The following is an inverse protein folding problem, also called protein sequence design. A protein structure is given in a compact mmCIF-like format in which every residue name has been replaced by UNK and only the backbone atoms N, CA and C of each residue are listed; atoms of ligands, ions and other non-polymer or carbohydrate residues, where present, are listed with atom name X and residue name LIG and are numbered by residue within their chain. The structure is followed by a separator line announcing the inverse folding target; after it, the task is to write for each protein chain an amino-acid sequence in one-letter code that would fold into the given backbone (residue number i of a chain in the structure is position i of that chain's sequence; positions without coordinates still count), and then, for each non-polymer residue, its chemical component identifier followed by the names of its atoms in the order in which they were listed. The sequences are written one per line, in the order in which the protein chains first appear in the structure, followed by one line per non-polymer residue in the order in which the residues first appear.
data_IF_514204788164
#
_entry.id   IF_514204788164
#
_cell.length_a   1.000
_cell.length_b   1.000
_cell.length_c   1.000
_cell.angle_alpha   90.00
_cell.angle_beta   90.00
_cell.angle_gamma   90.00
#
_symmetry.space_group_name_H-M   'P 1'
#
loop_
_entity.id
_entity.type
_entity.pdbx_description
1 polymer ?
#
# COMPACT_ATOMS: atom_id res chain seq x y z
N UNK A 1 -1.64 -6.51 27.34
CA UNK A 1 -1.33 -7.18 26.79
C UNK A 1 0.47 -7.80 27.54
N UNK A 2 0.39 -9.26 27.79
CA UNK A 2 2.33 -9.73 28.16
C UNK A 2 3.28 -9.23 27.20
N UNK A 3 3.71 -8.36 27.31
CA UNK A 3 4.53 -7.99 26.37
C UNK A 3 5.87 -9.63 26.45
N UNK A 4 5.96 -10.21 24.83
CA UNK A 4 6.58 -11.30 24.76
C UNK A 4 7.99 -10.66 23.98
N UNK A 5 8.54 -11.89 24.80
CA UNK A 5 10.40 -11.22 23.96
C UNK A 5 10.19 -11.24 22.90
N UNK A 6 11.44 -10.54 22.29
CA UNK A 6 11.83 -9.65 20.82
C UNK A 6 12.30 -10.91 20.32
N UNK A 7 11.53 -11.80 19.10
CA UNK A 7 12.36 -12.94 18.51
C UNK A 7 13.61 -12.62 17.63
N UNK A 8 14.43 -13.12 17.86
CA UNK A 8 15.67 -12.99 16.84
C UNK A 8 15.99 -14.06 16.05
N UNK A 9 17.23 -14.52 15.28
CA UNK A 9 17.25 -14.83 14.16
C UNK A 9 17.47 -16.71 14.44
N UNK A 10 18.26 -16.56 15.82
CA UNK A 10 18.42 -17.99 16.65
C UNK A 10 17.34 -18.58 16.90
N UNK A 11 16.11 -17.73 17.17
CA UNK A 11 15.20 -18.60 17.95
C UNK A 11 14.76 -19.61 17.24
N UNK A 12 14.35 -20.13 18.46
CA UNK A 12 13.28 -21.73 17.25
C UNK A 12 12.00 -21.49 16.95
N UNK A 13 11.83 -21.39 15.67
CA UNK A 13 10.44 -21.06 14.78
C UNK A 13 9.48 -21.55 16.01
N UNK A 14 9.31 -23.04 16.61
CA UNK A 14 8.54 -23.90 16.89
C UNK A 14 8.62 -22.88 18.28
N UNK A 15 9.36 -22.08 18.68
CA UNK A 15 8.97 -21.13 20.25
C UNK A 15 8.30 -19.91 19.57
N UNK A 16 8.02 -20.02 18.44
CA UNK A 16 7.60 -18.47 18.28
C UNK A 16 5.66 -18.67 18.49
N UNK A 17 5.74 -19.89 17.72
CA UNK A 17 4.24 -20.82 17.46
C UNK A 17 3.44 -20.81 18.97
N UNK A 18 4.37 -21.56 19.74
CA UNK A 18 4.52 -21.71 21.06
C UNK A 18 3.86 -20.67 21.56
N UNK A 19 4.54 -19.62 22.24
CA UNK A 19 4.15 -18.49 22.51
C UNK A 19 2.73 -17.58 21.82
N UNK A 20 2.67 -17.54 20.56
CA UNK A 20 1.94 -17.08 20.20
C UNK A 20 1.65 -17.86 19.12
N UNK A 21 0.30 -18.57 18.88
CA UNK A 21 0.09 -19.56 17.74
C UNK A 21 -0.67 -19.13 16.68
N UNK A 22 -0.97 -17.65 16.97
CA UNK A 22 -1.94 -16.71 15.79
C UNK A 22 -0.95 -16.63 14.62
N UNK A 23 0.75 -16.79 14.45
CA UNK A 23 1.64 -16.65 13.85
C UNK A 23 1.31 -17.71 12.68
N UNK A 24 0.84 -19.03 12.81
CA UNK A 24 0.34 -19.87 11.92
C UNK A 24 -0.23 -19.03 10.84
N UNK A 25 -1.14 -18.67 10.91
CA UNK A 25 -1.32 -17.88 9.59
C UNK A 25 -0.21 -16.49 8.62
N UNK A 26 0.38 -15.87 9.53
CA UNK A 26 1.19 -15.33 9.40
C UNK A 26 2.24 -16.22 8.17
N UNK A 27 2.75 -17.71 8.67
CA UNK A 27 3.53 -18.24 7.98
C UNK A 27 3.77 -18.52 6.15
N UNK A 28 1.98 -19.08 6.23
CA UNK A 28 1.26 -18.69 5.40
C UNK A 28 1.26 -17.87 4.22
N UNK A 29 1.77 -16.54 4.24
CA UNK A 29 1.79 -14.91 4.03
C UNK A 29 3.26 -15.54 3.28
N UNK A 30 4.55 -15.59 4.39
CA UNK A 30 5.41 -15.60 3.80
C UNK A 30 6.06 -16.98 2.74
N UNK A 31 4.87 -18.04 2.83
CA UNK A 31 5.04 -19.22 1.94
C UNK A 31 5.41 -20.48 2.61
N UNK A 32 5.61 -20.18 3.76
CA UNK A 32 6.85 -20.87 4.79
C UNK A 32 5.34 -22.14 5.35
N UNK A 33 5.95 -23.66 4.23
CA UNK A 33 5.12 -24.45 5.15
C UNK A 33 5.60 -25.36 6.83
N UNK A 34 4.37 -25.54 6.82
CA UNK A 34 4.88 -26.48 8.17
C UNK A 34 5.97 -27.65 7.82
N UNK A 35 6.37 -28.33 9.15
CA UNK A 35 7.41 -29.11 9.06
C UNK A 35 9.10 -28.60 8.99
N UNK A 36 8.92 -27.70 9.60
CA UNK A 36 10.52 -27.37 9.69
C UNK A 36 11.38 -28.05 10.69
N UNK A 37 10.35 -28.63 11.64
CA UNK A 37 11.11 -29.56 12.52
C UNK A 37 12.04 -28.40 13.57
N UNK A 38 13.06 -28.58 14.78
CA UNK A 38 13.35 -27.59 14.85
C UNK A 38 14.39 -26.82 14.39
N UNK A 39 14.57 -26.28 13.28
CA UNK A 39 15.13 -25.01 12.73
C UNK A 39 14.76 -23.35 13.41
N UNK A 40 15.93 -23.02 13.23
CA UNK A 40 15.73 -21.45 13.64
C UNK A 40 15.04 -20.66 12.73
N UNK A 41 14.72 -19.70 13.03
CA UNK A 41 13.75 -18.78 12.61
C UNK A 41 14.47 -18.16 11.08
N UNK A 42 16.29 -18.28 11.05
CA UNK A 42 16.92 -18.26 10.29
C UNK A 42 17.59 -19.07 8.89
N UNK A 43 17.29 -20.45 9.81
CA UNK A 43 17.32 -21.77 8.67
C UNK A 43 16.06 -21.67 8.18
N UNK A 44 14.81 -21.77 8.93
CA UNK A 44 13.75 -21.55 8.27
C UNK A 44 13.32 -20.98 6.48
N UNK A 45 14.07 -19.31 7.28
CA UNK A 45 13.91 -18.47 6.20
C UNK A 45 14.53 -18.64 5.29
N UNK A 46 15.83 -18.95 5.69
CA UNK A 46 16.47 -19.22 4.38
C UNK A 46 16.56 -20.62 3.13
N UNK A 47 15.59 -21.51 3.97
CA UNK A 47 15.46 -22.64 3.24
C UNK A 47 13.83 -22.06 2.20
N UNK A 48 13.33 -21.42 2.99
CA UNK A 48 12.14 -20.93 2.37
C UNK A 48 12.51 -19.75 1.41
N UNK A 49 13.57 -19.07 1.23
CA UNK A 49 13.74 -17.92 0.27
C UNK A 49 13.01 -16.78 0.99
N UNK A 50 13.39 -16.65 1.97
CA UNK A 50 12.37 -15.39 3.18
C UNK A 50 13.22 -14.82 3.40
N UNK A 51 13.19 -13.10 3.63
CA UNK A 51 14.29 -12.77 4.02
C UNK A 51 14.13 -12.47 5.66
N UNK A 52 14.96 -12.79 6.52
CA UNK A 52 14.80 -13.21 7.73
C UNK A 52 14.56 -11.77 8.57
N UNK A 53 15.15 -10.54 8.06
CA UNK A 53 14.87 -9.35 9.04
C UNK A 53 13.38 -8.96 8.99
N UNK A 54 12.93 -9.00 7.53
CA UNK A 54 11.30 -9.00 6.77
C UNK A 54 10.51 -9.55 8.04
N UNK A 55 10.64 -11.26 7.82
CA UNK A 55 9.83 -12.12 8.82
C UNK A 55 10.11 -11.52 10.20
N UNK A 56 11.50 -11.35 10.99
CA UNK A 56 11.08 -10.76 12.13
C UNK A 56 10.51 -9.67 12.40
N UNK A 57 10.63 -8.61 11.47
CA UNK A 57 10.29 -7.26 12.01
C UNK A 57 8.39 -7.03 11.52
N UNK A 58 7.91 -8.14 10.78
CA UNK A 58 6.54 -8.57 10.95
C UNK A 58 6.28 -9.58 12.25
N UNK A 59 6.78 -10.03 12.60
CA UNK A 59 6.74 -11.33 13.41
C UNK A 59 6.18 -10.44 15.08
N UNK A 60 7.66 -9.19 15.10
CA UNK A 60 7.62 -8.73 16.18
C UNK A 60 6.15 -7.64 15.99
N UNK A 61 6.37 -7.26 15.13
CA UNK A 61 5.11 -5.89 15.09
C UNK A 61 3.94 -6.59 15.33
N UNK A 62 3.25 -7.82 14.81
CA UNK A 62 2.15 -8.07 15.01
C UNK A 62 1.93 -9.02 16.42
N UNK A 63 2.97 -9.25 16.97
CA UNK A 63 2.88 -10.30 18.48
C UNK A 63 3.19 -9.07 19.76
N UNK A 64 4.33 -7.74 19.40
CA UNK A 64 4.29 -6.96 20.57
C UNK A 64 3.99 -5.82 20.10
N UNK A 65 3.43 -5.36 18.91
CA UNK A 65 3.27 -3.82 18.79
C UNK A 65 4.41 -3.68 17.98
N UNK A 66 5.65 -3.35 18.19
CA UNK A 66 6.64 -2.81 17.31
C UNK A 66 7.37 -3.81 17.01
N UNK A 67 9.01 -3.41 16.55
CA UNK A 67 9.83 -3.94 15.87
C UNK A 67 11.12 -2.75 16.33
N UNK A 68 12.61 -3.57 16.56
CA UNK A 68 13.68 -2.71 16.17
C UNK A 68 13.59 -2.20 15.33
N UNK A 69 13.55 -0.65 15.47
CA UNK A 69 14.10 0.52 14.17
C UNK A 69 15.23 0.51 13.70
N UNK A 70 16.04 -0.42 14.17
CA UNK A 70 17.39 -0.51 13.70
C UNK A 70 17.81 -1.36 12.42
N UNK A 71 16.56 -2.57 12.34
CA UNK A 71 16.19 -3.82 11.95
C UNK A 71 15.46 -3.00 10.45
N UNK A 72 15.04 -2.01 10.30
CA UNK A 72 14.19 -0.80 9.42
C UNK A 72 14.99 -0.94 8.12
N UNK A 73 16.07 -1.00 8.29
CA UNK A 73 16.93 -0.16 7.39
C UNK A 73 17.12 -1.57 6.28
N UNK A 74 16.92 -2.49 6.89
CA UNK A 74 17.61 -3.68 6.29
C UNK A 74 16.38 -4.75 5.55
N UNK A 75 15.14 -4.07 5.14
CA UNK A 75 13.72 -5.10 5.12
C UNK A 75 14.12 -5.27 3.26
N UNK A 76 13.76 -6.04 2.98
CA UNK A 76 13.51 -6.47 1.65
C UNK A 76 12.19 -6.49 1.83
N UNK A 77 11.89 -4.90 0.82
CA UNK A 77 10.73 -4.56 -0.53
C UNK A 77 10.08 -5.90 -1.05
N UNK A 78 10.78 -7.18 -1.75
CA UNK A 78 10.36 -8.03 -2.49
C UNK A 78 9.41 -9.00 -1.59
N UNK A 79 10.24 -9.71 0.05
CA UNK A 79 9.35 -10.40 0.80
C UNK A 79 7.99 -9.24 1.23
N UNK A 80 8.29 -8.15 1.27
CA UNK A 80 7.21 -7.69 1.92
C UNK A 80 5.99 -7.59 0.63
N UNK A 81 6.27 -7.38 -0.37
CA UNK A 81 5.22 -8.03 -1.57
C UNK A 81 4.56 -9.19 -1.71
N UNK A 82 5.31 -9.94 -1.85
CA UNK A 82 5.18 -11.72 -1.66
C UNK A 82 4.18 -11.75 0.13
N UNK A 83 4.70 -11.07 0.77
CA UNK A 83 3.94 -11.53 2.17
C UNK A 83 2.58 -10.81 1.69
N UNK A 84 2.32 -9.38 1.45
CA UNK A 84 1.06 -8.76 1.19
C UNK A 84 0.22 -9.43 0.09
N UNK A 85 0.84 -9.79 -0.96
CA UNK A 85 -0.17 -10.36 -1.99
C UNK A 85 -0.39 -11.83 -1.35
N UNK A 86 0.22 -12.56 -0.78
CA UNK A 86 -0.38 -14.01 0.25
C UNK A 86 -1.35 -13.77 0.84
N UNK A 87 -1.27 -12.65 2.09
CA UNK A 87 -2.12 -12.45 2.25
C UNK A 87 -3.51 -12.05 1.99
N UNK A 88 -3.45 -11.45 0.78
CA UNK A 88 -4.39 -11.03 -0.18
C UNK A 88 -5.01 -12.18 -1.08
N UNK A 89 -4.54 -13.06 -1.49
CA UNK A 89 -5.51 -14.30 -1.86
C UNK A 89 -5.60 -15.30 -0.51
N UNK A 90 -5.14 -15.26 0.62
CA UNK A 90 -5.79 -15.86 1.56
C UNK A 90 -7.35 -15.52 2.10
N UNK A 91 -7.29 -14.14 1.98
CA UNK A 91 -8.28 -13.23 2.33
C UNK A 91 -9.56 -13.32 1.33
N UNK A 92 -8.96 -13.01 -0.20
CA UNK A 92 -9.76 -13.13 -1.16
C UNK A 92 -10.77 -14.66 -0.88
N UNK A 93 -9.58 -15.58 -1.37
CA UNK A 93 -10.02 -16.80 -2.27
C UNK A 93 -10.13 -18.14 -1.09
N UNK A 94 -9.86 -18.04 -0.14
CA UNK A 94 -10.16 -18.78 0.93
C UNK A 94 -10.69 -18.31 2.62
N UNK A 95 -10.37 -17.20 3.05
CA UNK A 95 -11.06 -16.69 4.50
C UNK A 95 -12.24 -16.04 4.70
N UNK A 96 -12.34 -15.44 3.86
CA UNK A 96 -14.06 -14.80 3.48
C UNK A 96 -14.97 -15.53 2.58
N UNK A 97 -15.05 -16.65 1.97
CA UNK A 97 -15.68 -17.62 1.14
C UNK A 97 -15.67 -18.53 2.52
N UNK A 98 -14.76 -19.12 3.41
CA UNK A 98 -14.83 -19.66 4.01
C UNK A 98 -15.69 -19.28 5.16
N UNK A 99 -15.74 -18.00 6.05
CA UNK A 99 -16.16 -17.76 6.54
C UNK A 99 -17.90 -17.09 6.37
N UNK A 100 -18.19 -17.00 5.19
CA UNK A 100 -19.31 -17.01 4.32
C UNK A 100 -20.31 -18.19 4.65
N UNK A 101 -19.36 -19.53 4.19
CA UNK A 101 -20.02 -21.08 4.42
C UNK A 101 -20.72 -20.83 5.74
N UNK A 102 -19.40 -21.17 6.93
CA UNK A 102 -20.61 -21.03 8.17
C UNK A 102 -20.91 -20.35 8.70
N UNK A 103 -21.21 -18.91 7.87
CA UNK A 103 -22.31 -18.34 8.43
C UNK A 103 -23.78 -19.12 8.36
N UNK A 104 -23.89 -19.45 7.21
CA UNK A 104 -25.06 -20.07 6.23
C UNK A 104 -25.15 -21.42 7.20
N UNK A 105 -24.24 -22.10 7.12
CA UNK A 105 -25.02 -23.48 7.79
C UNK A 105 -24.78 -22.91 9.22
N UNK A 106 -24.60 -21.81 10.18
CA UNK A 106 -24.97 -21.59 11.29
C UNK A 106 -26.47 -20.65 11.47
N UNK A 107 -26.77 -20.13 10.39
CA UNK A 107 -28.12 -19.55 10.27
C UNK A 107 -28.79 -19.80 9.67
N UNK A 108 -30.42 -19.95 10.34
CA UNK A 108 -31.62 -20.18 9.54
C UNK A 108 -32.30 -19.28 8.30
N UNK A 109 -31.55 -19.70 7.25
CA UNK A 109 -32.50 -18.56 6.04
C UNK A 109 -33.31 -18.17 5.94
N UNK A 110 -34.45 -18.84 6.73
CA UNK A 110 -36.03 -18.23 6.67
C UNK A 110 -35.95 -17.11 7.99
N UNK A 111 -34.84 -16.82 8.59
CA UNK A 111 -35.13 -15.93 9.29
C UNK A 111 -34.83 -14.63 8.92
N UNK A 112 -35.52 -13.46 9.29
CA UNK A 112 -35.17 -12.14 8.57
C UNK A 112 -34.18 -11.61 8.92
N UNK A 113 -34.16 -11.70 10.30
CA UNK A 113 -32.61 -11.71 11.01
C UNK A 113 -31.10 -12.50 10.65
N UNK A 114 -31.18 -13.54 10.06
CA UNK A 114 -30.40 -13.98 9.75
C UNK A 114 -29.89 -13.47 8.37
N UNK A 115 -31.15 -13.10 7.13
CA UNK A 115 -30.69 -13.14 6.02
C UNK A 115 -30.19 -11.33 6.19
N UNK A 116 -30.45 -10.57 7.26
CA UNK A 116 -30.19 -9.73 7.09
C UNK A 116 -28.33 -9.60 7.51
N UNK A 117 -28.23 -10.22 8.74
CA UNK A 117 -27.02 -10.81 8.66
C UNK A 117 -25.81 -11.29 7.66
N UNK A 118 -26.70 -12.05 7.17
CA UNK A 118 -25.74 -12.55 5.45
C UNK A 118 -25.43 -11.06 4.58
N UNK A 119 -26.49 -10.27 4.78
CA UNK A 119 -26.61 -9.21 3.95
C UNK A 119 -25.18 -8.03 4.42
N UNK A 120 -25.03 -7.89 5.63
CA UNK A 120 -24.06 -6.98 5.94
C UNK A 120 -22.85 -7.82 5.98
N UNK A 121 -22.50 -8.89 6.21
CA UNK A 121 -21.27 -9.72 5.80
C UNK A 121 -20.92 -9.99 4.27
N UNK A 122 -21.94 -10.03 3.54
CA UNK A 122 -21.45 -9.67 1.72
C UNK A 122 -20.96 -8.21 1.56
N UNK A 123 -21.33 -7.16 2.05
CA UNK A 123 -20.94 -5.90 1.73
C UNK A 123 -19.98 -5.72 2.61
N UNK A 124 -19.42 -6.26 3.64
CA UNK A 124 -18.39 -5.70 4.31
C UNK A 124 -17.30 -6.43 4.03
N UNK A 125 -17.47 -7.43 3.32
CA UNK A 125 -16.58 -8.44 2.52
C UNK A 125 -16.27 -8.19 1.32
N UNK A 126 -17.24 -7.71 0.17
CA UNK A 126 -17.11 -6.92 -0.72
C UNK A 126 -16.44 -5.71 -0.81
N UNK A 127 -16.54 -4.93 0.24
CA UNK A 127 -15.26 -3.70 0.56
C UNK A 127 -13.96 -3.83 0.79
N UNK A 128 -13.80 -4.76 1.72
CA UNK A 128 -12.45 -5.81 1.71
C UNK A 128 -11.51 -5.54 0.38
N UNK A 129 -12.36 -7.00 -0.13
CA UNK A 129 -12.10 -7.39 -1.63
C UNK A 129 -11.97 -5.73 -2.25
N UNK A 130 -12.71 -5.34 -2.30
CA UNK A 130 -12.05 -3.82 -3.06
C UNK A 130 -11.21 -3.33 -3.11
N UNK A 131 -10.98 -3.12 -1.91
CA UNK A 131 -9.56 -2.34 -1.14
C UNK A 131 -8.39 -3.21 -1.61
N UNK A 132 -8.15 -4.65 -1.27
CA UNK A 132 -7.33 -5.34 -1.49
C UNK A 132 -7.04 -5.49 -3.32
N UNK A 133 -7.84 -5.69 -4.12
CA UNK A 133 -8.31 -5.63 -5.46
C UNK A 133 -7.52 -4.31 -5.84
N UNK A 134 -8.16 -2.70 -5.19
CA UNK A 134 -6.97 -1.71 -5.43
C UNK A 134 -5.56 -1.71 -5.50
N UNK A 135 -5.11 -2.33 -4.22
CA UNK A 135 -4.00 -2.40 -4.08
C UNK A 135 -2.96 -3.19 -4.96
N UNK A 136 -3.42 -4.27 -5.74
CA UNK A 136 -3.15 -5.41 -6.61
C UNK A 136 -2.81 -4.62 -8.14
N UNK A 137 -3.96 -3.76 -8.67
CA UNK A 137 -3.62 -2.83 -8.91
C UNK A 137 -2.65 -1.85 -10.05
N UNK A 138 -3.13 -1.33 -8.53
CA UNK A 138 -2.07 0.17 -8.87
C UNK A 138 -0.79 0.52 -7.79
N UNK A 139 -1.17 -0.49 -6.40
CA UNK A 139 0.00 -0.27 -5.53
C UNK A 139 1.37 -0.58 -5.93
N UNK A 140 0.84 -2.06 -6.16
CA UNK A 140 1.89 -3.12 -6.30
C UNK A 140 2.36 -3.52 -7.36
N UNK A 141 1.64 -3.25 -8.64
CA UNK A 141 2.50 -2.72 -9.90
C UNK A 141 3.62 -1.28 -9.46
N UNK A 142 3.16 -0.57 -9.00
CA UNK A 142 4.42 0.78 -9.01
C UNK A 142 5.42 0.28 -8.15
N UNK A 143 5.06 -0.18 -6.99
CA UNK A 143 6.18 -0.59 -6.06
C UNK A 143 7.24 -1.78 -6.96
N UNK A 144 6.55 -2.40 -7.77
CA UNK A 144 7.03 -3.56 -8.85
C UNK A 144 8.24 -2.49 -9.54
N UNK A 145 7.98 -1.45 -10.10
CA UNK A 145 8.49 -0.30 -10.94
C UNK A 145 9.90 0.32 -10.05
N UNK A 146 9.67 0.44 -9.35
CA UNK A 146 10.70 0.76 -7.96
C UNK A 146 11.37 -0.09 -7.86
N UNK A 147 11.42 -1.33 -7.17
CA UNK A 147 12.32 -2.43 -7.59
C UNK A 147 12.95 -2.48 -8.56
N UNK A 148 12.46 -2.47 -9.90
CA UNK A 148 13.32 -2.16 -11.24
C UNK A 148 13.90 -0.50 -11.75
N UNK A 149 14.06 0.19 -10.48
CA UNK A 149 14.93 1.49 -10.43
C UNK A 149 13.74 2.48 -10.98
N UNK A 150 12.55 2.49 -11.77
CA UNK A 150 11.79 3.22 -12.01
C UNK A 150 10.94 3.84 -11.22
N UNK A 151 11.07 5.03 -10.88
CA UNK A 151 10.36 6.10 -10.50
C UNK A 151 9.58 6.78 -11.10
N UNK A 152 7.97 6.31 -10.98
CA UNK A 152 6.62 7.34 -11.08
C UNK A 152 6.75 8.32 -10.82
N UNK A 153 6.21 9.47 -11.48
CA UNK A 153 6.29 10.57 -10.90
C UNK A 153 4.96 11.07 -10.74
N UNK A 154 4.32 10.29 -10.82
CA UNK A 154 2.30 10.30 -11.25
C UNK A 154 1.87 9.65 -9.96
N UNK A 155 2.57 8.74 -9.56
CA UNK A 155 2.11 8.09 -7.91
C UNK A 155 2.58 8.84 -6.68
N UNK A 156 1.91 8.79 -5.75
CA UNK A 156 2.22 9.29 -4.29
C UNK A 156 1.91 8.30 -3.14
N UNK A 157 2.92 7.36 -2.33
CA UNK A 157 2.49 6.28 -1.59
C UNK A 157 1.70 6.77 -0.36
N UNK A 158 1.60 8.45 -0.10
CA UNK A 158 1.07 8.90 0.60
C UNK A 158 -0.38 8.55 0.79
N UNK A 159 -1.28 8.36 -0.60
CA UNK A 159 -2.55 8.28 -1.15
C UNK A 159 -3.11 6.98 -0.46
N UNK A 160 -2.13 6.31 -0.58
CA UNK A 160 -2.57 4.62 0.21
C UNK A 160 -2.96 4.79 1.51
N UNK A 161 -1.77 5.54 2.65
CA UNK A 161 -2.15 5.37 3.81
C UNK A 161 -4.12 5.98 3.98
N UNK A 162 -4.07 6.93 3.23
CA UNK A 162 -5.67 7.58 3.62
C UNK A 162 -6.83 6.30 3.59
N UNK A 163 -6.44 5.48 3.03
CA UNK A 163 -8.03 4.64 2.69
C UNK A 163 -7.74 3.33 4.06
N UNK A 164 -7.47 2.92 4.89
CA UNK A 164 -6.79 2.01 6.27
C UNK A 164 -7.91 2.10 7.11
N UNK A 165 -8.35 3.55 7.59
CA UNK A 165 -8.67 3.90 8.86
C UNK A 165 -10.44 3.50 8.37
N UNK A 166 -11.26 3.02 7.58
CA UNK A 166 -12.40 2.68 7.58
C UNK A 166 -12.38 1.52 8.18
N UNK A 167 -11.63 0.37 7.81
CA UNK A 167 -11.27 -0.91 7.89
C UNK A 167 -11.99 -1.49 9.27
N UNK A 168 -11.49 -0.65 10.80
CA UNK A 168 -11.24 -1.62 11.37
C UNK A 168 -12.64 -1.66 12.61
N UNK A 169 -13.88 -1.25 12.16
CA UNK A 169 -15.42 -1.23 12.47
C UNK A 169 -15.90 -2.57 11.74
N UNK A 170 -15.70 -3.57 10.83
CA UNK A 170 -15.80 -3.60 9.24
C UNK A 170 -16.75 -5.13 10.04
N UNK A 171 -17.27 -5.35 10.89
CA UNK A 171 -17.97 -6.82 11.45
C UNK A 171 -18.62 -6.27 12.74
N UNK A 172 -18.02 -4.81 12.92
CA UNK A 172 -18.50 -4.65 15.12
C UNK A 172 -20.34 -5.27 14.79
N UNK A 173 -20.95 -4.53 13.96
CA UNK A 173 -22.46 -4.73 14.19
C UNK A 173 -23.12 -5.65 13.82
N UNK A 174 -22.10 -6.94 12.69
CA UNK A 174 -22.50 -8.31 12.45
C UNK A 174 -22.19 -9.37 13.78
N UNK A 175 -21.64 -8.59 14.54
CA UNK A 175 -21.25 -9.38 15.54
C UNK A 175 -21.75 -9.47 16.80
N UNK A 176 -22.19 -7.99 16.66
CA UNK A 176 -23.11 -7.41 17.99
C UNK A 176 -24.38 -7.91 18.16
N UNK A 177 -25.23 -8.02 16.68
CA UNK A 177 -26.39 -8.67 16.42
C UNK A 177 -26.72 -9.93 16.65
N UNK A 178 -25.53 -10.64 16.21
CA UNK A 178 -25.57 -12.59 16.48
C UNK A 178 -25.28 -12.70 18.04
N UNK A 179 -24.19 -11.61 18.83
CA UNK A 179 -23.77 -12.15 19.87
C UNK A 179 -25.44 -11.61 21.02
N UNK A 180 -25.97 -10.74 20.28
CA UNK A 180 -27.45 -9.96 21.70
C UNK A 180 -28.59 -10.71 21.08
N UNK A 181 -28.86 -11.32 19.61
CA UNK A 181 -30.08 -12.21 19.60
C UNK A 181 -30.44 -12.93 18.74
N UNK A 182 -29.31 -13.57 18.94
CA UNK A 182 -28.84 -15.31 18.28
C UNK A 182 -28.28 -15.95 19.30
N UNK A 183 -28.52 -17.71 19.45
CA UNK A 183 -29.48 -17.96 18.69
C UNK A 183 -30.34 -18.94 20.31
N UNK A 184 -31.92 -19.47 20.04
CA UNK A 184 -32.65 -20.55 20.47
C UNK A 184 -32.43 -21.43 20.89
N UNK A 185 -31.41 -22.32 20.11
CA UNK A 185 -31.54 -23.62 20.41
C UNK A 185 -29.88 -24.19 20.53
N UNK A 186 -29.23 -25.26 20.82
CA UNK A 186 -28.47 -25.73 21.12
C UNK A 186 -27.10 -25.76 20.27
N UNK A 187 -27.72 -26.60 19.37
CA UNK A 187 -26.86 -27.00 18.22
C UNK A 187 -26.52 -26.07 17.62
N UNK A 188 -27.13 -24.87 16.62
CA UNK A 188 -26.87 -23.39 16.07
C UNK A 188 -25.92 -22.76 17.20
N UNK A 189 -26.25 -22.57 17.80
CA UNK A 189 -25.54 -21.89 19.52
C UNK A 189 -23.87 -22.32 19.16
N UNK A 190 -23.39 -23.67 18.95
CA UNK A 190 -22.29 -24.23 19.01
C UNK A 190 -21.79 -23.66 17.44
N UNK A 191 -22.49 -23.89 16.17
CA UNK A 191 -22.23 -23.31 15.04
C UNK A 191 -21.86 -21.72 15.30
N UNK A 192 -23.14 -21.16 15.42
CA UNK A 192 -22.60 -19.68 15.44
C UNK A 192 -21.32 -19.37 16.33
N UNK A 193 -20.91 -19.80 17.49
CA UNK A 193 -19.79 -19.99 18.51
C UNK A 193 -18.93 -19.98 17.50
N UNK A 194 -18.41 -21.08 17.41
CA UNK A 194 -17.34 -21.14 16.43
C UNK A 194 -16.98 -20.26 14.93
N UNK A 195 -18.30 -19.71 14.52
CA UNK A 195 -18.21 -18.89 13.10
C UNK A 195 -17.57 -17.33 14.17
N UNK A 196 -18.33 -17.11 14.73
CA UNK A 196 -18.38 -15.81 15.59
C UNK A 196 -16.47 -15.73 16.10
N UNK A 197 -16.13 -16.78 16.47
CA UNK A 197 -14.69 -17.03 16.86
C UNK A 197 -13.31 -16.54 15.46
N UNK A 198 -14.18 -17.31 14.51
CA UNK A 198 -12.89 -17.31 13.22
C UNK A 198 -13.22 -15.54 12.66
N UNK A 199 -14.93 -15.35 13.33
CA UNK A 199 -15.19 -13.38 12.73
C UNK A 199 -14.12 -12.84 12.88
N UNK A 200 -13.89 -13.05 14.52
CA UNK A 200 -12.76 -12.28 15.32
C UNK A 200 -11.53 -12.68 15.07
N UNK A 201 -11.10 -13.94 15.38
CA UNK A 201 -10.01 -13.86 14.72
C UNK A 201 -9.45 -13.17 12.97
N UNK A 202 -9.98 -13.44 12.28
CA UNK A 202 -10.15 -12.83 10.66
C UNK A 202 -10.35 -11.43 11.01
N UNK A 203 -10.88 -10.38 11.93
CA UNK A 203 -10.92 -9.14 12.42
C UNK A 203 -9.45 -8.67 12.70
N UNK A 204 -9.02 -9.28 13.95
CA UNK A 204 -7.95 -9.35 14.45
C UNK A 204 -5.96 -9.40 13.76
N UNK A 205 -6.52 -10.47 12.46
CA UNK A 205 -5.97 -10.57 11.35
C UNK A 205 -5.44 -9.32 10.46
N UNK A 206 -6.69 -8.91 10.02
CA UNK A 206 -7.43 -7.71 8.86
C UNK A 206 -6.33 -6.34 9.60
N UNK A 207 -6.29 -6.60 10.91
CA UNK A 207 -5.97 -5.31 11.67
C UNK A 207 -4.48 -5.37 11.70
N UNK A 208 -3.74 -6.78 11.61
CA UNK A 208 -2.35 -6.85 11.85
C UNK A 208 -1.36 -6.60 10.38
N UNK A 209 -2.57 -6.66 9.31
CA UNK A 209 -2.22 -6.68 8.10
C UNK A 209 -1.88 -5.10 7.58
N UNK A 210 -3.30 -4.42 8.17
CA UNK A 210 -2.79 -2.51 8.13
C UNK A 210 -1.98 -2.49 8.77
N UNK A 211 -1.90 -2.69 10.18
CA UNK A 211 -0.64 -2.51 10.86
C UNK A 211 0.65 -2.50 9.94
N UNK A 212 0.89 -3.59 9.34
CA UNK A 212 2.39 -4.04 8.69
C UNK A 212 2.35 -3.09 7.25
N UNK A 213 1.19 -3.02 6.35
CA UNK A 213 0.93 -1.84 5.76
C UNK A 213 1.69 -0.73 6.19
N UNK A 214 0.91 0.03 7.25
CA UNK A 214 1.57 1.51 7.39
C UNK A 214 2.42 1.81 8.48
N UNK A 215 2.89 1.14 9.06
CA UNK A 215 4.07 0.65 10.20
C UNK A 215 5.39 -0.09 9.06
N UNK A 216 5.35 -0.62 8.24
CA UNK A 216 6.78 -1.36 8.11
C UNK A 216 6.58 -1.16 6.32
N UNK A 217 5.51 -1.38 5.60
CA UNK A 217 5.76 -1.67 4.14
C UNK A 217 5.74 0.06 3.52
N UNK A 218 4.66 1.05 3.94
CA UNK A 218 4.97 2.11 3.45
C UNK A 218 6.27 2.89 4.15
N UNK A 219 6.93 2.77 5.20
CA UNK A 219 7.78 3.38 5.15
C UNK A 219 9.27 2.49 4.52
N UNK A 220 9.07 1.62 4.49
CA UNK A 220 10.27 0.77 3.80
C UNK A 220 10.13 1.33 2.41
N UNK A 221 9.00 1.56 1.63
CA UNK A 221 8.38 2.13 0.32
C UNK A 221 9.37 3.85 0.33
N UNK A 222 8.97 4.36 1.21
CA UNK A 222 9.32 6.23 1.17
C UNK A 222 11.18 5.87 1.20
N UNK A 223 11.34 4.90 1.32
CA UNK A 223 13.24 4.84 1.83
C UNK A 223 13.43 4.44 0.51
N UNK A 224 13.06 3.36 -0.24
CA UNK A 224 12.94 3.08 -1.32
C UNK A 224 13.34 3.86 -2.29
N UNK A 225 12.41 5.13 -2.49
CA UNK A 225 11.70 6.27 -3.57
C UNK A 225 12.92 6.94 -3.50
N UNK A 226 13.61 7.58 -1.90
CA UNK A 226 14.59 8.36 -1.32
C UNK A 226 16.12 7.86 -2.01
N UNK A 227 15.84 6.61 -1.60
CA UNK A 227 17.26 6.07 -2.07
C UNK A 227 17.49 6.28 -3.66
N UNK A 228 16.60 6.02 -4.68
CA UNK A 228 16.53 6.06 -5.86
C UNK A 228 16.70 7.60 -6.27
N UNK A 229 15.81 8.26 -5.86
CA UNK A 229 15.95 9.89 -6.24
C UNK A 229 17.14 10.28 -5.79
N UNK A 230 18.30 10.19 -4.64
CA UNK A 230 19.66 10.59 -4.43
C UNK A 230 19.93 9.87 -5.05
N UNK A 231 20.33 8.68 -5.80
CA UNK A 231 21.28 7.87 -6.66
C UNK A 231 21.03 8.49 -8.28
N UNK A 232 19.50 9.36 -8.41
CA UNK A 232 20.16 9.91 -9.80
C UNK A 232 20.60 11.71 -9.53
N UNK A 233 20.47 12.10 -8.32
CA UNK A 233 21.47 13.07 -7.95
C UNK A 233 22.77 12.64 -8.39
N UNK A 234 23.33 11.79 -7.02
CA UNK A 234 24.59 11.34 -7.55
C UNK A 234 24.98 10.95 -8.83
N UNK A 235 24.42 10.47 -9.52
CA UNK A 235 24.59 10.28 -11.07
C UNK A 235 24.66 11.45 -12.13
N UNK A 236 23.95 12.29 -11.39
CA UNK A 236 24.17 13.66 -12.15
C UNK A 236 25.02 14.38 -12.08
N UNK A 237 25.34 14.78 -10.71
CA UNK A 237 26.94 15.37 -10.13
C UNK A 237 28.02 14.60 -10.79
N UNK A 238 28.29 13.06 -11.07
CA UNK A 238 29.08 12.65 -11.87
C UNK A 238 29.04 13.26 -12.97
N UNK A 239 28.49 13.13 -13.58
CA UNK A 239 28.06 14.03 -15.32
C UNK A 239 28.39 15.23 -15.45
N UNK A 240 28.36 15.95 -14.00
CA UNK A 240 28.74 16.88 -14.21
C UNK A 240 30.07 17.66 -14.43
N UNK A 241 31.01 16.43 -13.58
CA UNK A 241 32.64 16.42 -13.68
C UNK A 241 33.30 15.69 -14.70
N UNK A 242 32.54 15.53 -15.65
CA UNK A 242 32.81 14.98 -17.27
C UNK A 242 32.33 15.72 -18.25
N UNK A 243 33.29 16.92 -19.19
CA UNK A 243 32.97 17.47 -19.92
C UNK A 243 32.74 16.51 -21.08
N UNK A 244 31.54 16.18 -21.59
CA UNK A 244 31.00 15.93 -23.22
C UNK A 244 29.75 16.23 -23.33
N UNK A 245 29.56 17.29 -24.03
CA UNK A 245 28.14 17.83 -24.73
C UNK A 245 27.13 16.68 -25.23
N UNK A 246 25.86 17.22 -25.31
CA UNK A 246 24.69 17.17 -26.04
C UNK A 246 23.79 15.70 -25.66
N UNK A 247 22.83 15.98 -25.56
CA UNK A 247 21.20 15.85 -25.35
C UNK A 247 20.44 15.04 -24.91
N UNK A 248 19.85 16.44 -24.26
CA UNK A 248 18.38 15.95 -24.58
C UNK A 248 17.49 16.63 -23.27
N UNK A 249 17.25 17.53 -22.79
CA UNK A 249 16.34 18.52 -21.68
C UNK A 249 15.54 19.80 -22.38
N UNK A 250 14.70 19.15 -23.51
CA UNK A 250 14.13 20.72 -24.27
C UNK A 250 12.67 20.17 -23.63
N UNK A 251 12.47 21.70 -24.00
CA UNK A 251 10.83 21.52 -23.81
C UNK A 251 10.47 21.57 -24.99
N UNK A 252 9.36 20.64 -24.95
CA UNK A 252 8.38 20.08 -26.15
C UNK A 252 7.82 21.40 -26.71
N UNK A 253 7.15 21.66 -27.95
CA UNK A 253 6.75 22.75 -28.52
C UNK A 253 5.51 23.10 -27.67
N UNK A 254 4.95 21.90 -27.46
CA UNK A 254 3.51 21.80 -26.48
C UNK A 254 3.93 22.77 -25.25
N UNK A 255 5.00 22.00 -24.61
CA UNK A 255 5.35 23.19 -23.43
C UNK A 255 5.49 24.27 -23.68
N UNK A 256 6.21 25.07 -24.34
CA UNK A 256 6.31 26.49 -25.15
C UNK A 256 5.12 26.87 -25.21
N UNK A 257 4.19 26.22 -25.76
CA UNK A 257 2.51 27.02 -26.05
C UNK A 257 2.04 27.11 -24.92
N UNK A 258 2.08 26.64 -24.01
CA UNK A 258 1.45 26.28 -22.87
C UNK A 258 2.45 27.39 -21.87
N UNK A 259 3.31 27.47 -21.73
CA UNK A 259 3.93 28.94 -21.33
C UNK A 259 3.84 30.00 -21.37
N UNK A 260 3.47 30.24 -22.55
CA UNK A 260 3.19 31.13 -23.14
C UNK A 260 2.03 31.76 -22.96
N UNK A 261 0.94 30.68 -22.68
CA UNK A 261 -0.74 31.15 -22.24
C UNK A 261 -0.59 31.99 -20.79
N UNK A 262 0.28 30.83 -20.30
CA UNK A 262 0.32 31.22 -18.46
C UNK A 262 0.98 32.65 -18.48
N UNK A 263 2.09 33.10 -18.99
CA UNK A 263 2.64 34.52 -19.12
C UNK A 263 1.84 35.99 -19.61
N UNK A 264 0.69 35.53 -20.76
CA UNK A 264 -0.17 36.09 -20.84
C UNK A 264 -1.39 35.89 -20.01
N UNK A 265 -1.54 35.68 -19.08
CA UNK A 265 -2.26 35.79 -18.08
C UNK A 265 -3.63 34.83 -18.35
N UNK A 266 -3.51 34.29 -19.09
CA UNK A 266 -4.69 33.12 -19.57
C UNK A 266 -5.05 31.70 -18.20
N UNK A 267 -6.09 31.76 -17.79
CA UNK A 267 -6.49 30.62 -16.81
C UNK A 267 -6.42 29.08 -17.65
N UNK A 268 -6.36 28.49 -17.00
CA UNK A 268 -6.12 27.12 -17.54
C UNK A 268 -7.13 26.73 -18.52
N UNK A 269 -8.54 27.31 -18.13
CA UNK A 269 -9.77 27.20 -19.18
C UNK A 269 -8.96 27.75 -20.68
N UNK A 270 -9.17 29.21 -20.49
CA UNK A 270 -8.67 29.60 -21.69
C UNK A 270 -7.45 28.95 -22.36
N UNK A 271 -6.05 29.06 -21.60
CA UNK A 271 -5.30 27.52 -22.38
C UNK A 271 -5.60 26.51 -23.61
N UNK A 272 -7.15 25.73 -22.44
CA UNK A 272 -7.37 24.78 -23.34
C UNK A 272 -7.83 24.79 -24.38
N UNK A 273 -9.46 26.35 -24.37
CA UNK A 273 -9.87 26.05 -25.43
C UNK A 273 -8.84 27.13 -26.23
N UNK A 274 -8.02 28.14 -26.47
CA UNK A 274 -7.23 28.44 -27.52
C UNK A 274 -5.86 27.65 -28.53
N UNK A 275 -5.49 26.31 -27.44
CA UNK A 275 -4.66 24.99 -27.92
C UNK A 275 -5.50 24.16 -28.51
N UNK A 276 -7.33 23.95 -28.18
CA UNK A 276 -7.93 23.28 -28.77
C UNK A 276 -7.71 21.36 -27.80
N UNK A 277 -7.32 21.62 -26.66
CA UNK A 277 -7.06 20.50 -26.10
C UNK A 277 -8.34 21.01 -24.45
N UNK A 278 -7.61 19.40 -23.66
CA UNK A 278 -8.83 19.24 -22.15
C UNK A 278 -7.97 19.93 -21.27
N UNK A 279 -8.62 20.47 -20.54
CA UNK A 279 -8.62 21.34 -19.08
C UNK A 279 -7.71 20.35 -18.35
N UNK A 280 -7.71 19.17 -17.99
CA UNK A 280 -6.34 18.18 -17.79
C UNK A 280 -5.13 18.03 -18.37
N UNK A 281 -5.08 18.12 -19.56
CA UNK A 281 -4.05 18.14 -20.52
C UNK A 281 -3.05 18.97 -20.00
N UNK A 282 -4.47 20.49 -20.10
CA UNK A 282 -3.19 21.82 -19.63
C UNK A 282 -2.61 21.74 -18.45
N UNK A 283 -3.46 21.05 -17.01
CA UNK A 283 -3.27 20.78 -16.25
C UNK A 283 -1.71 19.73 -15.86
N UNK A 284 -2.09 19.09 -16.73
CA UNK A 284 -0.25 17.89 -17.05
C UNK A 284 0.51 18.47 -17.87
N UNK A 285 0.31 19.47 -18.69
CA UNK A 285 1.79 19.57 -19.16
C UNK A 285 2.15 20.66 -18.33
N UNK A 286 1.42 21.33 -17.34
CA UNK A 286 2.09 22.57 -16.33
C UNK A 286 2.69 21.96 -15.26
N UNK A 287 2.20 20.80 -14.83
CA UNK A 287 2.94 19.94 -13.83
C UNK A 287 4.40 19.58 -14.93
N UNK A 288 4.26 18.92 -15.69
CA UNK A 288 5.49 18.62 -16.21
C UNK A 288 6.49 20.03 -16.66
N UNK A 289 5.67 20.95 -17.11
CA UNK A 289 6.91 22.40 -17.05
C UNK A 289 7.22 22.61 -15.85
N UNK A 290 6.91 22.60 -14.71
CA UNK A 290 6.76 22.61 -13.31
C UNK A 290 8.49 22.45 -13.08
N UNK A 291 8.13 20.51 -13.50
CA UNK A 291 8.97 19.77 -13.04
C UNK A 291 10.53 19.66 -13.93
N UNK A 292 10.27 20.15 -15.27
CA UNK A 292 11.72 20.15 -15.90
C UNK A 292 12.31 21.35 -15.90
N UNK A 293 11.46 22.39 -15.57
CA UNK A 293 12.33 23.92 -14.97
C UNK A 293 12.54 24.11 -13.58
N UNK A 294 12.00 23.56 -12.73
CA UNK A 294 12.29 23.60 -11.64
C UNK A 294 11.71 25.06 -10.55
N UNK A 295 10.38 25.38 -11.85
CA UNK A 295 9.56 26.61 -11.39
C UNK A 295 8.26 26.80 -11.17
N UNK A 296 8.40 26.82 -9.89
CA UNK A 296 6.59 26.56 -9.51
C UNK A 296 6.01 27.87 -9.43
N UNK A 297 6.31 29.29 -9.63
CA UNK A 297 5.79 30.41 -9.28
C UNK A 297 5.49 30.98 -10.65
N UNK A 298 4.86 31.62 -11.02
CA UNK A 298 4.21 32.34 -12.20
C UNK A 298 5.28 34.17 -12.41
N UNK A 299 5.25 34.11 -12.01
CA UNK A 299 6.74 35.52 -12.20
C UNK A 299 7.99 34.12 -12.46
N UNK A 300 8.57 33.20 -11.89
CA UNK A 300 9.65 32.83 -12.30
C UNK A 300 9.44 32.40 -14.24
N UNK A 301 8.41 31.56 -14.32
CA UNK A 301 8.15 31.60 -15.45
C UNK A 301 7.64 32.61 -16.57
N UNK A 302 7.42 33.98 -15.92
CA UNK A 302 7.32 34.40 -17.07
C UNK A 302 8.84 35.22 -17.13
N UNK A 303 10.05 35.33 -16.26
CA UNK A 303 11.22 35.43 -16.37
C UNK A 303 12.04 34.21 -17.08
N UNK A 304 11.85 33.09 -17.02
CA UNK A 304 12.08 32.27 -18.03
C UNK A 304 11.87 31.93 -19.38
N UNK A 305 10.45 32.96 -19.67
CA UNK A 305 9.98 32.73 -20.78
C UNK A 305 10.68 34.11 -21.43
N UNK A 306 11.26 35.14 -21.13
CA UNK A 306 11.79 35.89 -21.90
C UNK A 306 13.29 36.01 -21.97
N UNK A 307 14.20 34.99 -20.62
CA UNK A 307 15.13 35.13 -21.20
C UNK A 307 15.94 33.87 -22.44
N UNK A 308 14.99 32.87 -22.60
CA UNK A 308 14.56 31.80 -23.29
C UNK A 308 13.89 32.42 -24.78
N UNK A 309 13.72 33.76 -25.06
CA UNK A 309 12.90 34.15 -26.13
C UNK A 309 11.74 33.41 -26.51
N UNK A 310 11.31 32.92 -25.54
CA UNK A 310 9.81 32.13 -26.24
C UNK A 310 8.73 33.83 -26.11
N UNK A 311 8.84 35.12 -25.72
CA UNK A 311 7.97 35.60 -25.65
C UNK A 311 8.56 37.06 -25.39
N UNK A 312 8.30 38.13 -26.62
CA UNK A 312 9.06 39.34 -26.03
C UNK A 312 8.13 40.24 -24.59
N UNK A 313 8.73 41.43 -24.21
CA UNK A 313 8.68 42.04 -23.14
C UNK A 313 7.25 43.07 -23.32
N UNK A 314 7.07 43.16 -24.49
CA UNK A 314 5.95 44.40 -25.06
C UNK A 314 4.75 43.30 -25.06
N UNK A 315 4.30 41.77 -24.40
CA UNK A 315 3.83 41.10 -24.59
C UNK A 315 2.89 40.81 -23.43
N UNK A 316 3.84 40.98 -22.11
CA UNK A 316 3.25 40.80 -20.55
C UNK A 316 2.59 41.72 -20.21
N UNK A 317 1.04 41.73 -19.73
CA UNK A 317 0.12 42.56 -19.04
C UNK A 317 0.48 42.29 -17.44
N UNK A 318 1.21 43.18 -17.22
CA UNK A 318 1.57 43.48 -15.60
C UNK A 318 0.26 43.17 -14.78
#
# INVERSE_FOLDING_TARGET
MKNQKIYEADDKMINIIRDNCDILQSLGGFGISLGFGDKTVEEVCESEHVDTNTFLAIVNLTINGYYRKDDADNLSVETLLKYLKASHAYYIDFQLPFMRRELVEALDERDSLAQFILKLYDENAYEIMKHMRYEEKTVFPYVEQLLKGVVMSNYDINTFSQHHRQVEQRWLELKSIIIKYLPSDELHNNLLTATLYDIYNSESWLNQHSMVEDQIFIPAIKRLEKSLNQQGVTLNISKMISPSTTGDDQLSQREKDIIIGVVQGMSNKEIAEHLYISVNTVITHRRNIARKLQIHSPAGLTIYAIVNHLVDISAVKL
#
